data_IF_730753748087
#
_entry.id   IF_730753748087
#
_cell.length_a   1.000
_cell.length_b   1.000
_cell.length_c   1.000
_cell.angle_alpha   90.00
_cell.angle_beta   90.00
_cell.angle_gamma   90.00
#
_symmetry.space_group_name_H-M   'P 1'
#
loop_
_entity.id
_entity.type
_entity.pdbx_description
1 polymer ?
#
# COMPACT_ATOMS: atom_id res chain seq x y z
N UNK A 1 -26.51 -18.68 -31.89
CA UNK A 1 -24.61 -18.87 -31.88
C UNK A 1 -24.41 -18.59 -30.82
N UNK A 2 -24.03 -17.79 -29.26
CA UNK A 2 -24.01 -17.24 -28.01
C UNK A 2 -23.99 -18.13 -27.34
N UNK A 3 -25.34 -18.57 -26.66
CA UNK A 3 -25.78 -19.70 -26.12
C UNK A 3 -25.27 -21.09 -26.39
N UNK A 4 -24.99 -21.16 -27.24
CA UNK A 4 -24.69 -22.33 -28.03
C UNK A 4 -22.46 -22.39 -27.70
N UNK A 5 -22.09 -21.22 -28.03
CA UNK A 5 -20.69 -21.18 -27.23
C UNK A 5 -20.56 -20.81 -26.38
N UNK A 6 -21.21 -20.63 -25.08
CA UNK A 6 -20.90 -20.62 -23.69
C UNK A 6 -21.00 -21.91 -23.22
N UNK A 7 -22.17 -22.78 -23.19
CA UNK A 7 -22.39 -24.48 -23.50
C UNK A 7 -20.82 -25.01 -23.77
N UNK A 8 -20.66 -24.92 -25.14
CA UNK A 8 -19.32 -25.89 -25.38
C UNK A 8 -18.07 -25.15 -24.31
N UNK A 9 -17.97 -23.88 -24.30
CA UNK A 9 -16.90 -23.38 -23.42
C UNK A 9 -16.87 -24.13 -21.86
N UNK A 10 -18.24 -24.21 -21.20
CA UNK A 10 -18.38 -24.71 -20.04
C UNK A 10 -18.43 -25.93 -20.09
N UNK A 11 -19.13 -26.74 -20.87
CA UNK A 11 -18.28 -28.43 -21.11
C UNK A 11 -16.46 -28.62 -21.20
N UNK A 12 -16.02 -27.64 -21.80
CA UNK A 12 -14.54 -27.74 -22.01
C UNK A 12 -13.99 -27.73 -20.55
N UNK A 13 -13.78 -26.26 -20.36
CA UNK A 13 -13.20 -26.43 -18.96
C UNK A 13 -13.74 -26.94 -17.88
N UNK A 14 -15.06 -27.82 -17.84
CA UNK A 14 -15.23 -28.72 -16.36
C UNK A 14 -14.38 -30.01 -17.20
N UNK A 15 -14.24 -30.52 -18.77
CA UNK A 15 -13.21 -31.56 -18.55
C UNK A 15 -11.93 -31.39 -18.46
N UNK A 16 -11.46 -30.29 -18.86
CA UNK A 16 -10.18 -29.73 -18.14
C UNK A 16 -9.69 -29.91 -16.76
N UNK A 17 -11.00 -29.58 -15.81
CA UNK A 17 -11.05 -29.17 -14.63
C UNK A 17 -10.89 -30.19 -13.81
N UNK A 18 -11.87 -31.75 -14.49
CA UNK A 18 -11.86 -33.25 -14.17
C UNK A 18 -10.47 -33.76 -14.59
N UNK A 19 -9.79 -33.43 -15.64
CA UNK A 19 -8.61 -34.02 -16.09
C UNK A 19 -7.44 -33.94 -15.71
N UNK A 20 -6.95 -32.44 -15.12
CA UNK A 20 -6.54 -31.75 -14.26
C UNK A 20 -6.63 -32.07 -12.64
N UNK A 21 -7.54 -32.85 -12.17
CA UNK A 21 -8.51 -33.53 -10.93
C UNK A 21 -8.27 -32.01 -10.15
N UNK A 22 -8.32 -31.21 -10.16
CA UNK A 22 -8.47 -29.97 -9.16
C UNK A 22 -9.45 -30.47 -8.19
N UNK A 23 -9.43 -29.95 -6.85
CA UNK A 23 -10.29 -29.65 -5.59
C UNK A 23 -11.57 -29.18 -5.83
N UNK A 24 -12.65 -30.00 -5.14
CA UNK A 24 -13.84 -29.10 -5.46
C UNK A 24 -14.11 -27.98 -5.26
N UNK A 25 -13.13 -27.25 -4.21
CA UNK A 25 -13.72 -25.73 -4.21
C UNK A 25 -12.90 -25.01 -4.85
N UNK A 26 -12.17 -25.80 -5.52
CA UNK A 26 -11.32 -24.57 -7.10
C UNK A 26 -12.17 -25.08 -7.82
N UNK A 27 -12.68 -26.27 -8.20
CA UNK A 27 -13.71 -26.00 -9.36
C UNK A 27 -14.79 -24.82 -9.25
N UNK A 28 -15.31 -25.27 -7.96
CA UNK A 28 -16.73 -24.05 -7.63
C UNK A 28 -16.45 -22.56 -7.75
N UNK A 29 -15.25 -22.25 -7.61
CA UNK A 29 -14.59 -20.99 -7.62
C UNK A 29 -14.16 -20.48 -9.43
N UNK A 30 -13.69 -21.64 -10.17
CA UNK A 30 -13.49 -21.16 -11.20
C UNK A 30 -14.65 -20.91 -12.33
N UNK A 31 -15.88 -21.81 -11.61
CA UNK A 31 -17.58 -22.06 -12.36
C UNK A 31 -17.60 -20.39 -11.88
N UNK A 32 -17.78 -20.19 -10.39
CA UNK A 32 -18.31 -18.66 -9.97
C UNK A 32 -18.11 -17.88 -11.26
N UNK A 33 -16.19 -17.60 -11.48
CA UNK A 33 -15.57 -16.78 -11.75
C UNK A 33 -16.22 -16.47 -13.35
N UNK A 34 -16.03 -17.88 -14.14
CA UNK A 34 -16.50 -17.89 -15.57
C UNK A 34 -18.20 -17.64 -15.42
N UNK A 35 -18.69 -17.83 -14.79
CA UNK A 35 -20.14 -17.42 -15.17
C UNK A 35 -20.32 -15.74 -14.66
N UNK A 36 -19.58 -15.46 -13.92
CA UNK A 36 -19.62 -14.09 -13.31
C UNK A 36 -18.81 -13.28 -14.73
N UNK A 37 -17.96 -13.93 -15.44
CA UNK A 37 -17.25 -13.07 -16.37
C UNK A 37 -18.20 -13.20 -17.65
N UNK A 38 -19.30 -14.15 -18.16
CA UNK A 38 -20.05 -13.81 -18.86
C UNK A 38 -21.33 -13.26 -18.14
N UNK A 39 -21.97 -13.13 -17.31
CA UNK A 39 -22.68 -11.98 -16.94
C UNK A 39 -22.28 -10.65 -17.56
N UNK A 40 -20.93 -10.41 -16.77
CA UNK A 40 -20.60 -8.76 -17.07
C UNK A 40 -19.99 -8.70 -18.38
N UNK A 41 -19.83 -9.46 -18.69
CA UNK A 41 -19.91 -9.14 -20.49
C UNK A 41 -20.20 -9.81 -21.97
N UNK A 42 -21.32 -10.49 -21.39
CA UNK A 42 -22.19 -11.08 -22.22
C UNK A 42 -21.40 -11.79 -23.19
N UNK A 43 -20.29 -12.23 -22.92
CA UNK A 43 -19.61 -13.46 -23.66
C UNK A 43 -18.90 -12.40 -25.03
N UNK A 44 -18.68 -10.97 -24.47
CA UNK A 44 -17.99 -10.27 -25.21
C UNK A 44 -16.66 -10.42 -25.34
N UNK A 45 -15.96 -10.33 -25.90
CA UNK A 45 -14.59 -10.05 -25.79
C UNK A 45 -13.51 -8.98 -25.86
N UNK A 46 -14.16 -7.80 -25.04
CA UNK A 46 -13.65 -6.11 -25.53
C UNK A 46 -12.39 -6.00 -25.81
N UNK A 47 -11.23 -6.63 -25.65
CA UNK A 47 -10.07 -6.72 -26.27
C UNK A 47 -9.99 -6.77 -27.59
N UNK A 48 -10.93 -7.84 -27.90
CA UNK A 48 -10.84 -8.06 -29.69
C UNK A 48 -11.07 -7.60 -29.99
N UNK A 49 -11.99 -6.34 -29.61
CA UNK A 49 -12.98 -5.89 -30.25
C UNK A 49 -11.86 -4.49 -30.65
N UNK A 50 -11.20 -3.96 -29.05
CA UNK A 50 -10.54 -2.93 -28.91
C UNK A 50 -9.31 -3.24 -30.31
N UNK A 51 -9.05 -3.86 -30.67
CA UNK A 51 -7.85 -4.40 -31.31
C UNK A 51 -7.90 -4.79 -32.63
N UNK A 52 -9.22 -4.74 -33.40
CA UNK A 52 -9.98 -4.56 -34.34
C UNK A 52 -9.87 -3.38 -34.90
N UNK A 53 -9.92 -1.89 -33.87
CA UNK A 53 -10.32 -0.49 -33.91
C UNK A 53 -9.19 0.25 -34.85
N UNK A 54 -8.97 0.49 -35.21
CA UNK A 54 -8.02 1.96 -35.66
C UNK A 54 -7.15 1.98 -34.35
N UNK A 55 -6.10 2.99 -34.62
CA UNK A 55 -5.45 3.08 -33.08
C UNK A 55 -5.64 4.58 -32.80
N UNK A 56 -6.32 5.33 -33.37
CA UNK A 56 -6.69 6.85 -32.53
C UNK A 56 -8.46 6.64 -31.99
N UNK A 57 -9.51 5.71 -33.04
CA UNK A 57 -10.23 4.81 -32.15
C UNK A 57 -10.39 4.30 -30.84
N UNK A 58 -9.54 3.40 -30.63
CA UNK A 58 -9.05 2.73 -29.89
C UNK A 58 -8.49 3.45 -28.48
N UNK A 59 -7.72 4.50 -28.92
CA UNK A 59 -7.29 5.63 -27.82
C UNK A 59 -8.62 6.26 -27.16
N UNK A 60 -9.64 6.61 -28.07
CA UNK A 60 -10.22 7.75 -27.85
C UNK A 60 -11.29 7.57 -26.83
N UNK A 61 -11.96 5.90 -27.25
CA UNK A 61 -12.50 4.98 -26.28
C UNK A 61 -11.89 4.63 -24.55
N UNK A 62 -10.79 4.25 -25.09
CA UNK A 62 -10.28 4.17 -23.93
C UNK A 62 -10.26 4.99 -22.70
N UNK A 63 -9.79 6.06 -23.40
CA UNK A 63 -9.60 7.89 -22.27
C UNK A 63 -11.14 7.75 -21.94
N UNK A 64 -12.64 7.66 -23.00
CA UNK A 64 -13.27 7.92 -22.24
C UNK A 64 -13.80 6.86 -21.44
N UNK A 65 -13.15 5.75 -21.57
CA UNK A 65 -13.52 4.40 -20.22
C UNK A 65 -13.26 4.73 -18.80
N UNK A 66 -11.99 5.29 -18.85
CA UNK A 66 -11.22 5.19 -17.79
C UNK A 66 -10.60 6.65 -17.35
N UNK A 67 -10.27 7.78 -17.98
CA UNK A 67 -9.73 9.01 -17.58
C UNK A 67 -10.17 9.35 -16.59
N UNK A 68 -12.01 9.60 -16.02
CA UNK A 68 -12.27 10.05 -14.86
C UNK A 68 -11.93 9.17 -13.57
N UNK A 69 -11.41 7.79 -13.55
CA UNK A 69 -10.77 7.28 -12.94
C UNK A 69 -9.83 7.21 -12.57
N UNK A 70 -8.57 7.29 -13.62
CA UNK A 70 -7.47 7.64 -13.79
C UNK A 70 -6.94 8.93 -12.72
N UNK A 71 -7.63 10.17 -13.04
CA UNK A 71 -7.78 11.44 -12.60
C UNK A 71 -8.23 11.44 -10.85
N UNK A 72 -8.58 10.14 -10.74
CA UNK A 72 -9.37 10.53 -8.90
C UNK A 72 -7.87 10.38 -8.12
N UNK A 73 -7.29 9.47 -8.90
CA UNK A 73 -6.25 9.89 -8.11
C UNK A 73 -4.65 10.73 -7.80
N UNK A 74 -4.95 11.21 -6.65
CA UNK A 74 -4.55 12.51 -6.52
C UNK A 74 -3.06 13.14 -7.54
N UNK A 75 -1.97 11.99 -7.92
CA UNK A 75 -1.31 11.65 -8.40
C UNK A 75 -1.50 11.63 -9.90
N UNK A 76 -1.76 10.89 -10.18
CA UNK A 76 -2.27 11.24 -12.33
C UNK A 76 -2.85 12.48 -12.21
N UNK A 77 -3.84 13.31 -11.22
CA UNK A 77 -4.80 14.49 -11.77
C UNK A 77 -3.29 15.47 -11.73
N UNK A 78 -2.54 15.50 -11.65
CA UNK A 78 -1.35 17.03 -11.53
C UNK A 78 -0.92 16.33 -13.32
N UNK A 79 -1.04 15.37 -13.70
CA UNK A 79 -0.40 14.85 -14.95
C UNK A 79 -0.82 15.65 -16.37
N UNK A 80 0.12 15.84 -17.16
CA UNK A 80 -0.63 16.54 -18.69
C UNK A 80 -1.48 15.53 -19.33
N UNK A 81 -2.22 16.00 -20.19
CA UNK A 81 -3.27 14.74 -20.62
C UNK A 81 -2.17 13.58 -21.30
N UNK A 82 -1.42 14.36 -22.40
CA UNK A 82 -0.52 13.24 -23.10
C UNK A 82 -0.26 12.15 -22.59
N UNK A 83 0.16 12.49 -21.26
CA UNK A 83 0.86 10.85 -19.90
C UNK A 83 -0.90 10.25 -19.24
N UNK A 84 -1.96 11.28 -18.96
CA UNK A 84 -3.12 10.26 -18.93
C UNK A 84 -3.38 9.64 -20.32
N UNK A 85 -3.23 10.17 -21.16
CA UNK A 85 -3.95 9.07 -22.65
C UNK A 85 -2.97 8.06 -22.52
N UNK A 86 -1.21 8.17 -22.51
CA UNK A 86 -0.56 7.13 -22.27
C UNK A 86 -0.60 5.81 -21.33
N UNK A 87 -1.20 6.07 -20.27
CA UNK A 87 -2.01 5.56 -18.98
C UNK A 87 -3.13 4.74 -19.48
N UNK A 88 -4.00 5.37 -20.13
CA UNK A 88 -5.61 5.18 -20.14
C UNK A 88 -5.40 4.38 -21.70
N UNK A 89 -4.49 4.33 -22.38
CA UNK A 89 -4.32 3.29 -23.47
C UNK A 89 -3.51 1.95 -22.70
N UNK A 90 -2.88 1.76 -21.64
CA UNK A 90 -2.46 0.56 -21.33
C UNK A 90 -3.42 -0.05 -20.35
N UNK A 91 -4.37 0.70 -19.86
CA UNK A 91 -5.05 0.16 -18.58
C UNK A 91 -6.00 -1.12 -19.34
N UNK A 92 -6.07 -2.07 -18.37
CA UNK A 92 -6.63 -3.75 -18.95
C UNK A 92 -7.86 -4.12 -17.84
N UNK A 93 -9.00 -4.32 -18.55
CA UNK A 93 -10.08 -5.34 -18.13
C UNK A 93 -9.64 -6.06 -17.50
N UNK A 94 -10.12 -6.06 -15.64
CA UNK A 94 -10.09 -6.72 -14.37
C UNK A 94 -11.37 -7.23 -13.44
N UNK A 95 -11.45 -8.38 -14.03
CA UNK A 95 -12.91 -8.99 -12.98
C UNK A 95 -12.45 -9.89 -12.02
N UNK A 96 -12.81 -9.47 -10.56
CA UNK A 96 -12.67 -10.65 -9.70
C UNK A 96 -14.05 -10.63 -8.99
N UNK A 97 -14.12 -12.16 -8.38
CA UNK A 97 -15.11 -12.46 -7.98
C UNK A 97 -15.21 -13.05 -6.27
N UNK A 98 -16.12 -12.47 -5.79
CA UNK A 98 -16.26 -12.69 -3.95
C UNK A 98 -15.55 -13.99 -3.75
N UNK A 99 -14.25 -13.40 -2.42
CA UNK A 99 -13.49 -14.35 -2.16
C UNK A 99 -12.22 -14.23 -2.52
N UNK A 100 -11.79 -13.71 -4.01
CA UNK A 100 -10.68 -13.70 -4.43
C UNK A 100 -9.77 -12.77 -3.74
N UNK A 101 -8.30 -13.06 -3.35
CA UNK A 101 -7.25 -12.40 -3.00
C UNK A 101 -6.49 -11.35 -4.43
N UNK A 102 -6.84 -9.99 -4.37
CA UNK A 102 -5.85 -9.98 -5.27
C UNK A 102 -4.13 -10.01 -5.09
N UNK A 103 -3.63 -9.24 -3.82
CA UNK A 103 -3.17 -8.99 -3.56
C UNK A 103 -2.87 -9.68 -2.05
N UNK A 104 -1.61 -10.37 -1.41
CA UNK A 104 -1.55 -10.26 0.42
C UNK A 104 -0.14 -9.05 0.60
N UNK A 105 -0.63 -8.97 1.78
CA UNK A 105 0.68 -8.13 2.79
C UNK A 105 2.00 -9.60 2.03
N UNK A 106 2.96 -8.35 1.14
CA UNK A 106 4.40 -9.35 1.53
C UNK A 106 4.15 -9.76 -0.35
N UNK A 107 3.26 -9.77 -0.64
CA UNK A 107 3.41 -10.46 -1.88
C UNK A 107 4.13 -8.97 -2.96
N UNK A 108 4.66 -9.29 -3.55
CA UNK A 108 4.90 -8.84 -5.22
C UNK A 108 4.16 -7.84 -5.28
N UNK A 109 3.87 -6.41 -6.05
CA UNK A 109 2.58 -5.94 -6.34
C UNK A 109 2.89 -6.15 -7.90
N UNK A 110 2.35 -6.67 -8.74
CA UNK A 110 2.37 -6.65 -10.11
C UNK A 110 1.58 -5.75 -10.62
N UNK A 111 0.05 -5.34 -10.38
CA UNK A 111 -0.58 -3.99 -11.11
C UNK A 111 -1.52 -3.17 -10.30
N UNK A 112 -1.53 -2.46 -10.30
CA UNK A 112 -2.41 -0.98 -9.73
C UNK A 112 -3.72 -1.42 -10.09
N UNK A 113 -4.67 -1.31 -9.17
CA UNK A 113 -6.25 -1.72 -9.53
C UNK A 113 -6.53 -0.08 -9.46
N UNK A 114 -8.04 0.18 -10.38
CA UNK A 114 -8.94 1.32 -10.08
C UNK A 114 -10.29 0.89 -9.98
N UNK A 115 -11.31 0.98 -9.01
CA UNK A 115 -12.35 0.00 -8.69
C UNK A 115 -13.22 1.07 -9.50
N UNK A 116 -14.17 -0.01 -10.35
CA UNK A 116 -14.87 0.55 -11.18
C UNK A 116 -16.02 0.18 -10.46
N UNK A 117 -16.46 -0.97 -9.92
CA UNK A 117 -17.93 -1.79 -9.17
C UNK A 117 -17.21 -2.34 -8.73
N UNK A 118 -18.11 -2.62 -7.70
CA UNK A 118 -17.71 -3.68 -6.47
C UNK A 118 -17.25 -3.34 -5.06
N UNK A 119 -16.71 -3.95 -4.09
CA UNK A 119 -16.10 -3.70 -3.16
C UNK A 119 -14.76 -4.96 -2.67
N UNK A 120 -13.77 -4.05 -2.30
CA UNK A 120 -12.37 -5.34 -1.73
C UNK A 120 -12.12 -4.30 -0.10
N UNK A 121 -11.85 -5.16 0.40
CA UNK A 121 -11.35 -5.15 1.71
C UNK A 121 -9.32 -5.22 1.72
N UNK A 122 -9.17 -3.78 2.32
CA UNK A 122 -7.61 -3.49 2.01
C UNK A 122 -6.98 -3.51 3.57
N UNK A 123 -6.51 -4.69 3.84
CA UNK A 123 -6.14 -4.86 5.32
C UNK A 123 -4.63 -5.70 5.58
N UNK A 124 -3.75 -4.86 6.37
CA UNK A 124 -2.90 -4.96 7.05
C UNK A 124 -2.21 -5.15 8.36
N UNK A 125 -1.48 -6.53 8.83
CA UNK A 125 -0.84 -6.40 10.28
C UNK A 125 0.60 -5.68 10.51
N UNK A 126 0.81 -4.91 9.77
CA UNK A 126 2.15 -3.85 9.92
C UNK A 126 3.43 -5.46 10.18
N UNK A 127 3.28 -6.22 8.98
CA UNK A 127 4.11 -7.27 8.79
C UNK A 127 3.74 -8.17 10.49
N UNK A 128 2.87 -8.56 10.77
CA UNK A 128 2.81 -9.50 11.56
C UNK A 128 2.64 -8.95 13.01
N UNK A 129 2.44 -7.72 13.66
CA UNK A 129 2.92 -6.91 14.35
C UNK A 129 1.63 -7.50 15.60
N UNK A 130 1.99 -8.61 16.71
CA UNK A 130 0.86 -8.28 17.77
C UNK A 130 -0.11 -7.21 18.54
N UNK A 131 -1.39 -7.04 18.16
CA UNK A 131 -2.31 -6.15 18.58
C UNK A 131 -2.84 -5.08 17.68
N UNK A 132 -1.83 -5.05 16.22
CA UNK A 132 -2.04 -3.96 15.21
C UNK A 132 -3.06 -5.24 13.73
N UNK A 133 -4.12 -4.39 13.95
CA UNK A 133 -5.11 -5.09 12.28
C UNK A 133 -5.37 -3.80 12.32
N UNK A 134 -5.40 -3.08 10.58
CA UNK A 134 -5.78 -2.12 10.12
C UNK A 134 -6.90 -2.30 8.93
N UNK A 135 -8.09 -2.40 8.55
CA UNK A 135 -8.61 -2.70 7.69
C UNK A 135 -9.77 -1.69 7.52
N UNK A 136 -9.99 -1.31 5.70
CA UNK A 136 -10.41 -0.54 5.03
C UNK A 136 -11.79 -1.24 3.69
N UNK A 137 -12.54 -0.46 3.36
CA UNK A 137 -13.19 -0.97 2.35
C UNK A 137 -12.89 -0.56 1.66
N UNK A 138 -12.39 -0.08 -0.04
CA UNK A 138 -12.14 0.10 -0.70
C UNK A 138 -13.32 0.25 -1.72
N UNK A 139 -14.02 0.76 -2.14
CA UNK A 139 -15.30 0.92 -3.49
C UNK A 139 -15.02 1.70 -4.52
N UNK A 140 -15.88 1.97 -5.53
CA UNK A 140 -16.05 2.47 -6.60
C UNK A 140 -15.15 4.29 -6.50
N UNK A 141 -14.19 3.78 -7.63
CA UNK A 141 -13.51 5.23 -7.70
C UNK A 141 -12.33 5.25 -7.15
N UNK A 142 -12.31 4.31 -6.01
CA UNK A 142 -11.08 4.14 -4.99
C UNK A 142 -9.61 3.27 -6.37
N UNK A 143 -8.57 2.61 -5.74
CA UNK A 143 -7.14 2.39 -6.06
C UNK A 143 -6.82 1.89 -5.27
N UNK A 144 -6.27 0.54 -5.53
CA UNK A 144 -4.90 0.15 -4.86
C UNK A 144 -3.63 -0.77 -5.78
N UNK A 145 -2.44 -0.83 -4.69
CA UNK A 145 -1.16 -1.08 -5.46
C UNK A 145 -0.39 0.47 -5.55
N UNK A 146 -0.80 1.13 -4.80
CA UNK A 146 0.29 2.74 -4.94
C UNK A 146 1.29 2.63 -4.44
N UNK A 147 1.82 1.53 -4.12
CA UNK A 147 3.11 1.23 -4.22
C UNK A 147 4.42 0.85 -5.30
N UNK A 148 3.96 0.76 -6.23
CA UNK A 148 4.38 0.75 -7.88
C UNK A 148 4.23 2.06 -8.33
N UNK A 149 3.46 3.08 -7.62
CA UNK A 149 4.30 4.45 -7.97
C UNK A 149 5.45 5.27 -7.36
N UNK A 150 5.35 4.91 -6.21
CA UNK A 150 7.07 4.70 -5.17
C UNK A 150 8.14 3.99 -6.18
N UNK A 151 7.85 2.96 -6.42
CA UNK A 151 8.37 2.22 -7.45
C UNK A 151 9.24 2.53 -8.64
N UNK A 152 8.02 2.92 -9.46
CA UNK A 152 8.28 3.35 -10.91
C UNK A 152 8.53 4.83 -11.10
N UNK A 153 8.56 5.96 -10.07
CA UNK A 153 9.16 7.50 -10.28
C UNK A 153 10.22 7.97 -9.57
N UNK A 154 10.97 6.48 -9.54
CA UNK A 154 12.77 6.24 -9.60
C UNK A 154 13.38 6.29 -10.90
N UNK A 155 14.58 7.21 -11.18
CA UNK A 155 14.97 7.29 -12.45
C UNK A 155 15.82 5.69 -12.94
N UNK A 156 15.97 4.67 -12.13
CA UNK A 156 16.15 3.42 -12.10
C UNK A 156 15.79 2.62 -11.04
N UNK A 157 14.19 2.43 -11.78
CA UNK A 157 13.61 1.39 -10.71
C UNK A 157 14.57 -0.31 -10.78
N UNK A 158 14.24 -0.83 -9.99
CA UNK A 158 14.77 -2.07 -9.57
C UNK A 158 14.12 -3.24 -10.24
N UNK A 159 14.96 -4.25 -10.77
CA UNK A 159 14.10 -5.46 -11.32
C UNK A 159 12.51 -5.87 -10.72
N UNK A 160 12.91 -5.95 -8.96
CA UNK A 160 12.52 -6.44 -8.29
C UNK A 160 10.98 -5.31 -8.22
N UNK A 161 9.97 -5.93 -8.00
CA UNK A 161 8.67 -5.38 -7.65
C UNK A 161 8.72 -5.30 -6.02
N UNK A 162 8.02 -3.96 -5.62
CA UNK A 162 7.82 -3.60 -4.33
C UNK A 162 6.82 -4.56 -3.74
N UNK A 163 7.13 -5.36 -2.25
CA UNK A 163 6.05 -5.71 -1.53
C UNK A 163 4.89 -5.09 -1.07
N UNK A 164 3.78 -5.68 -1.44
CA UNK A 164 2.51 -4.98 -0.90
C UNK A 164 2.23 -4.79 0.69
N UNK A 165 2.17 -3.62 0.77
CA UNK A 165 1.87 -3.55 2.25
C UNK A 165 0.50 -3.90 2.86
N UNK A 166 -0.37 -4.52 2.17
CA UNK A 166 -1.62 -5.01 2.51
C UNK A 166 -2.28 -6.04 1.89
N UNK A 167 -2.67 -6.72 2.30
CA UNK A 167 -3.88 -7.51 1.96
C UNK A 167 -4.94 -7.31 1.43
N UNK A 168 -5.08 -7.81 -0.26
CA UNK A 168 -6.72 -7.28 -0.92
C UNK A 168 -7.44 -8.10 -0.75
N UNK A 169 -8.36 -8.19 -0.42
CA UNK A 169 -9.74 -9.53 -0.91
C UNK A 169 -11.09 -8.72 -0.92
N UNK A 170 -11.52 -9.62 -2.28
CA UNK A 170 -12.82 -9.02 -2.90
C UNK A 170 -13.91 -9.82 -2.42
N UNK A 171 -15.19 -8.42 -1.95
CA UNK A 171 -16.14 -9.09 -0.76
C UNK A 171 -17.13 -9.26 -1.61
N UNK A 172 -17.13 -8.84 -2.38
CA UNK A 172 -18.27 -8.90 -3.33
C UNK A 172 -17.75 -9.21 -5.29
N UNK A 173 -17.97 -8.99 -6.26
CA UNK A 173 -17.67 -9.54 -7.20
C UNK A 173 -17.18 -7.84 -7.65
N UNK A 174 -16.19 -7.74 -8.76
CA UNK A 174 -15.59 -6.45 -8.88
C UNK A 174 -15.26 -6.44 -10.29
N UNK A 175 -14.84 -5.19 -10.46
CA UNK A 175 -15.19 -4.67 -11.95
C UNK A 175 -13.78 -3.53 -11.86
N UNK A 176 -13.08 -3.52 -12.32
CA UNK A 176 -11.62 -2.72 -12.10
C UNK A 176 -10.80 -2.46 -13.68
N UNK A 177 -10.17 -1.72 -13.80
CA UNK A 177 -8.84 -1.48 -14.39
C UNK A 177 -7.48 -1.58 -13.73
N UNK A 178 -6.87 -2.38 -14.34
CA UNK A 178 -5.77 -2.99 -14.05
C UNK A 178 -4.27 -2.31 -14.56
N UNK A 179 -3.48 -1.43 -13.85
CA UNK A 179 -2.07 -0.90 -15.05
C UNK A 179 -1.52 -1.53 -14.37
N UNK A 180 -0.71 -2.77 -15.34
CA UNK A 180 0.75 -3.37 -14.81
C UNK A 180 1.94 -2.38 -14.42
N UNK A 181 2.65 -3.14 -13.28
CA UNK A 181 4.15 -2.43 -13.45
C UNK A 181 4.65 -2.08 -14.06
N UNK A 182 4.94 -2.95 -15.70
CA UNK A 182 5.53 -2.91 -17.05
C UNK A 182 5.11 -1.93 -17.41
N UNK A 183 3.85 -1.64 -17.55
CA UNK A 183 3.58 -0.33 -18.23
C UNK A 183 3.38 0.61 -18.05
N UNK A 184 3.30 0.77 -16.19
CA UNK A 184 3.86 2.26 -15.62
C UNK A 184 5.03 2.65 -15.49
N UNK A 185 5.82 1.41 -15.64
CA UNK A 185 7.64 1.99 -15.69
C UNK A 185 7.66 1.89 -17.12
N UNK A 186 7.23 1.78 -17.79
CA UNK A 186 7.44 2.14 -19.58
C UNK A 186 6.82 3.89 -19.62
N UNK A 187 5.67 3.95 -19.24
CA UNK A 187 5.36 5.30 -19.06
C UNK A 187 5.91 6.14 -18.50
N UNK A 188 6.44 5.91 -16.78
CA UNK A 188 7.36 6.49 -16.11
C UNK A 188 8.88 6.73 -16.63
N UNK A 189 9.43 5.74 -17.58
CA UNK A 189 10.42 5.90 -18.28
C UNK A 189 10.59 6.95 -19.58
N UNK A 190 9.57 7.06 -20.36
CA UNK A 190 8.98 8.18 -21.19
C UNK A 190 8.89 9.32 -20.72
N UNK A 191 8.27 10.02 -19.85
CA UNK A 191 8.00 11.01 -19.30
C UNK A 191 8.72 11.67 -18.39
N UNK A 192 9.95 12.01 -18.47
CA UNK A 192 10.72 12.61 -17.42
C UNK A 192 10.47 13.53 -16.58
N UNK A 193 9.05 14.45 -16.93
CA UNK A 193 8.18 15.02 -15.84
C UNK A 193 7.55 14.38 -14.90
N UNK A 194 7.33 13.34 -14.80
CA UNK A 194 7.21 12.31 -13.71
C UNK A 194 8.28 12.80 -12.42
N UNK A 195 9.60 12.90 -12.85
CA UNK A 195 10.39 12.96 -11.56
C UNK A 195 9.97 14.55 -11.28
N UNK A 196 8.92 15.50 -11.66
CA UNK A 196 9.29 16.84 -11.09
C UNK A 196 9.11 16.63 -9.52
N UNK A 197 9.56 17.71 -8.41
CA UNK A 197 9.56 17.64 -7.02
C UNK A 197 7.84 17.96 -6.77
N UNK A 198 7.44 18.45 -7.55
CA UNK A 198 5.68 18.73 -7.25
C UNK A 198 5.02 17.12 -7.06
N UNK A 199 5.55 16.22 -7.99
CA UNK A 199 4.54 14.75 -8.11
C UNK A 199 5.12 14.29 -7.05
N UNK A 200 6.55 14.25 -6.86
CA UNK A 200 7.13 13.45 -5.99
C UNK A 200 6.64 14.04 -4.42
N UNK A 201 6.83 15.58 -4.31
CA UNK A 201 5.71 15.72 -3.01
C UNK A 201 4.34 15.17 -2.78
N UNK A 202 3.39 15.20 -4.07
CA UNK A 202 1.90 14.97 -4.32
C UNK A 202 2.17 13.65 -3.47
N UNK A 203 2.89 12.60 -3.98
CA UNK A 203 2.75 11.33 -3.75
C UNK A 203 3.23 11.08 -2.26
N UNK A 204 4.65 11.60 -2.34
CA UNK A 204 4.68 11.59 -0.09
C UNK A 204 3.72 11.47 0.41
N UNK A 205 3.00 12.97 -0.05
CA UNK A 205 1.64 12.98 1.15
C UNK A 205 0.08 12.60 0.89
N UNK A 206 -0.13 11.57 -0.59
CA UNK A 206 -1.08 10.76 -0.42
C UNK A 206 -0.18 9.38 0.03
N UNK A 207 0.74 9.07 -0.45
CA UNK A 207 0.75 7.89 -0.09
C UNK A 207 0.65 7.21 1.53
N UNK A 208 -0.21 6.02 1.62
CA UNK A 208 -0.86 5.66 2.98
C UNK A 208 0.67 4.62 3.66
N UNK A 209 2.03 4.05 2.70
CA UNK A 209 2.91 3.65 3.28
C UNK A 209 3.86 5.44 3.91
N UNK A 210 4.21 6.39 3.97
CA UNK A 210 4.57 7.35 3.81
C UNK A 210 3.79 8.35 5.32
N UNK A 211 2.32 8.15 4.97
CA UNK A 211 1.71 8.57 6.13
C UNK A 211 1.69 7.78 7.36
N UNK A 212 1.66 6.72 7.19
CA UNK A 212 2.01 5.37 8.58
C UNK A 212 3.14 5.68 9.23
N UNK A 213 4.32 5.94 7.96
CA UNK A 213 5.89 6.01 8.79
C UNK A 213 5.60 7.51 9.21
N UNK A 214 4.98 8.83 8.78
CA UNK A 214 5.51 10.10 9.14
C UNK A 214 4.47 9.78 11.04
N UNK A 215 3.09 9.28 11.11
CA UNK A 215 2.78 9.38 12.42
C UNK A 215 3.56 8.41 12.92
N UNK A 216 4.18 6.96 12.88
CA UNK A 216 4.87 6.16 13.39
C UNK A 216 5.98 7.36 14.29
N UNK A 217 6.87 7.88 13.59
CA UNK A 217 7.87 8.75 14.04
C UNK A 217 7.07 10.08 14.56
N UNK A 218 6.38 10.68 14.51
CA UNK A 218 5.86 11.76 15.19
C UNK A 218 5.39 11.20 16.47
N UNK A 219 4.79 9.97 16.75
CA UNK A 219 4.63 9.27 17.80
C UNK A 219 5.51 8.66 18.49
N UNK A 220 6.56 8.13 17.67
CA UNK A 220 7.99 7.84 18.23
C UNK A 220 8.73 8.82 19.20
N UNK A 221 9.02 9.97 18.73
CA UNK A 221 9.56 11.34 18.88
C UNK A 221 8.44 12.14 20.48
N UNK A 222 7.46 12.16 20.30
CA UNK A 222 6.56 12.81 20.99
C UNK A 222 6.49 11.81 22.42
N UNK A 223 6.17 10.05 22.08
CA UNK A 223 6.73 9.91 23.54
C UNK A 223 8.18 9.67 23.96
N UNK A 224 9.45 9.35 23.19
CA UNK A 224 10.40 9.91 23.67
C UNK A 224 10.97 11.86 24.49
N UNK A 225 10.08 12.36 24.03
CA UNK A 225 9.86 13.81 24.48
C UNK A 225 9.15 13.79 25.74
N UNK A 226 8.12 13.43 26.11
CA UNK A 226 7.41 13.49 27.43
C UNK A 226 7.87 12.43 28.35
N UNK A 227 8.87 11.01 27.83
CA UNK A 227 9.34 10.37 28.58
C UNK A 227 10.86 11.22 29.34
N UNK A 228 11.56 11.91 28.66
CA UNK A 228 12.60 13.04 29.04
C UNK A 228 12.02 14.40 30.06
N UNK A 229 10.69 14.80 29.50
CA UNK A 229 10.21 15.52 30.52
C UNK A 229 10.00 15.04 31.84
N UNK A 230 9.39 13.70 31.59
CA UNK A 230 8.68 13.00 32.86
C UNK A 230 10.10 13.05 34.31
N UNK A 231 11.65 12.71 33.42
CA UNK A 231 12.71 12.12 33.94
C UNK A 231 12.98 13.30 34.73
N UNK A 232 12.80 14.72 34.29
CA UNK A 232 14.05 15.88 34.32
C UNK A 232 12.72 16.51 35.37
N UNK A 233 11.34 16.24 35.31
CA UNK A 233 10.19 17.04 36.66
C UNK A 233 10.58 15.94 37.82
N UNK A 234 10.87 14.97 37.84
CA UNK A 234 11.09 13.69 38.99
C UNK A 234 12.08 13.89 39.27
N UNK A 235 13.25 14.07 38.57
CA UNK A 235 15.13 14.83 38.85
C UNK A 235 14.77 16.00 39.60
N UNK A 236 13.97 16.97 39.52
CA UNK A 236 13.46 18.50 39.97
C UNK A 236 12.62 17.63 41.78
N UNK A 237 12.00 16.86 41.16
CA UNK A 237 11.18 16.99 42.55
C UNK A 237 11.82 16.00 43.58
N UNK A 238 13.16 15.41 43.33
CA UNK A 238 14.16 14.70 44.03
C UNK A 238 14.88 15.32 44.86
N UNK A 239 15.55 16.40 43.70
CA UNK A 239 16.57 17.76 44.13
C UNK A 239 15.51 18.29 45.02
N UNK A 240 14.74 18.81 44.98
CA UNK A 240 13.22 19.53 46.08
C UNK A 240 13.87 19.29 47.23
N UNK A 241 12.66 17.79 46.75
CA UNK A 241 13.27 16.92 48.41
C UNK A 241 14.45 16.54 49.24
N UNK A 242 15.62 16.26 48.54
CA UNK A 242 17.14 16.69 48.98
C UNK A 242 17.37 17.71 49.58
N UNK A 243 17.18 18.88 48.78
CA UNK A 243 17.38 20.20 49.78
C UNK A 243 16.61 20.36 51.03
N UNK A 244 15.24 19.99 51.31
CA UNK A 244 14.94 20.21 52.21
C UNK A 244 14.66 19.11 53.36
N UNK A 245 15.61 17.60 53.23
CA UNK A 245 16.04 17.07 53.86
C UNK A 245 17.12 17.56 54.84
N UNK A 246 18.22 18.50 54.04
CA UNK A 246 19.19 19.11 54.96
C UNK A 246 18.83 20.47 55.86
N UNK A 247 17.74 21.02 55.34
CA UNK A 247 17.55 21.92 56.31
C UNK A 247 16.57 21.46 57.70
N UNK A 248 16.12 20.46 57.73
CA UNK A 248 15.93 19.65 58.85
C UNK A 248 16.93 18.78 59.32
N UNK A 249 17.71 19.18 60.24
CA UNK A 249 18.55 18.61 60.84
C UNK A 249 18.16 17.34 61.95
N UNK A 250 18.13 15.67 62.01
CA UNK A 250 18.32 15.08 62.53
C UNK A 250 18.26 13.97 62.36
N UNK A 251 19.94 13.47 62.91
CA UNK A 251 20.76 12.24 62.43
C UNK A 251 19.77 10.96 62.69
N UNK A 252 19.30 10.78 61.97
CA UNK A 252 19.84 8.56 61.75
C UNK A 252 18.75 8.03 60.83
N UNK A 253 19.01 8.01 59.45
CA UNK A 253 18.55 6.62 58.91
C UNK A 253 17.96 7.33 57.16
N UNK A 254 19.30 7.46 56.73
CA UNK A 254 18.68 7.89 54.99
C UNK A 254 19.58 6.99 54.09
N UNK A 255 20.80 5.58 54.56
CA UNK A 255 21.45 5.33 53.36
C UNK A 255 19.95 4.35 52.40
N UNK A 256 19.00 3.78 53.18
CA UNK A 256 18.48 3.19 51.96
C UNK A 256 17.91 3.80 50.56
N UNK A 257 17.46 4.75 51.00
CA UNK A 257 16.81 5.72 50.09
C UNK A 257 17.45 6.01 48.74
N UNK A 258 18.78 6.30 48.80
CA UNK A 258 19.96 6.54 47.98
C UNK A 258 20.19 5.25 47.02
N UNK A 259 20.16 3.71 47.37
CA UNK A 259 20.16 2.76 47.22
C UNK A 259 19.04 2.52 45.96
N UNK A 260 17.67 2.78 46.30
CA UNK A 260 16.65 2.82 45.58
C UNK A 260 16.90 3.58 44.35
N UNK A 261 17.13 4.56 44.50
CA UNK A 261 17.36 5.89 43.65
C UNK A 261 18.56 5.70 42.74
N UNK A 262 19.76 5.18 43.60
CA UNK A 262 20.32 4.64 42.16
C UNK A 262 20.12 3.15 41.25
N UNK A 263 19.41 2.81 41.69
CA UNK A 263 18.65 1.49 40.93
C UNK A 263 17.62 2.03 39.79
N UNK A 264 16.71 2.92 40.39
CA UNK A 264 16.07 3.65 39.61
C UNK A 264 16.69 4.28 38.39
N UNK A 265 17.75 5.33 38.65
CA UNK A 265 18.14 5.69 38.02
C UNK A 265 19.33 4.66 37.20
N UNK A 266 19.75 3.97 37.59
CA UNK A 266 20.54 2.82 36.54
C UNK A 266 18.88 2.29 35.89
N UNK A 267 18.22 1.83 36.29
CA UNK A 267 16.94 1.16 35.02
C UNK A 267 16.74 2.66 34.13
N UNK A 268 16.80 4.04 34.62
CA UNK A 268 16.61 4.95 33.79
C UNK A 268 17.74 5.20 32.64
N UNK A 269 18.68 4.91 33.02
CA UNK A 269 20.21 4.68 32.28
C UNK A 269 20.31 3.57 31.29
N UNK A 270 19.95 2.12 31.89
CA UNK A 270 20.57 1.21 31.31
C UNK A 270 18.62 0.88 30.50
N UNK A 271 18.50 1.75 30.55
CA UNK A 271 16.97 1.69 29.67
C UNK A 271 17.52 2.55 28.36
N UNK A 272 18.81 3.26 28.60
CA UNK A 272 19.79 3.62 27.65
C UNK A 272 20.62 2.93 27.19
N UNK A 273 21.07 1.62 27.29
CA UNK A 273 22.41 0.61 27.04
C UNK A 273 21.68 -0.91 26.47
N UNK A 274 20.63 -0.74 26.85
CA UNK A 274 19.71 -1.73 25.74
C UNK A 274 19.11 -1.37 24.99
N UNK A 275 20.24 -1.44 23.72
CA UNK A 275 20.25 -1.75 22.62
C UNK A 275 18.44 -2.27 22.36
N UNK A 276 17.61 -2.12 22.47
CA UNK A 276 16.22 -1.91 22.27
C UNK A 276 16.14 -0.92 20.86
N UNK A 277 16.60 -1.46 19.89
CA UNK A 277 16.57 -0.70 18.59
C UNK A 277 14.88 -0.32 18.62
N UNK A 278 14.44 0.98 18.50
CA UNK A 278 12.71 1.50 17.83
C UNK A 278 12.49 0.06 17.06
N UNK A 279 11.29 -0.03 17.12
CA UNK A 279 11.13 -1.08 15.58
C UNK A 279 11.34 -0.69 14.79
N UNK A 280 12.07 -1.06 13.82
CA UNK A 280 13.26 -0.80 13.09
C UNK A 280 11.77 -0.51 11.56
N UNK A 281 11.26 0.91 11.84
CA UNK A 281 10.48 1.81 11.16
C UNK A 281 11.39 1.95 10.09
N UNK A 282 11.40 1.12 9.02
CA UNK A 282 12.42 0.71 7.80
C UNK A 282 11.79 1.99 7.45
N UNK A 283 12.46 3.03 7.42
CA UNK A 283 12.14 4.57 6.54
C UNK A 283 12.42 4.16 4.71
N UNK A 284 10.58 4.25 4.48
CA UNK A 284 10.28 3.84 2.71
C UNK A 284 11.28 4.61 2.39
N UNK A 285 12.47 3.49 1.75
CA UNK A 285 13.27 4.33 0.74
C UNK A 285 13.27 5.27 0.47
N UNK A 286 14.14 5.94 0.68
CA UNK A 286 14.15 7.50 0.08
C UNK A 286 14.45 7.29 -1.51
N UNK A 287 14.11 7.35 -2.68
CA UNK A 287 14.30 7.57 -3.87
C UNK A 287 15.53 8.11 -4.02
N UNK A 288 16.95 7.94 -4.18
CA UNK A 288 17.90 8.56 -4.23
C UNK A 288 17.86 9.68 -5.52
N UNK A 289 17.81 10.86 -5.45
CA UNK A 289 17.57 11.60 -6.85
C UNK A 289 18.47 12.31 -6.58
N UNK A 290 19.44 12.44 -6.18
CA UNK A 290 20.90 13.80 -5.79
C UNK A 290 21.20 13.58 -7.49
N UNK A 291 21.03 12.87 -8.46
CA UNK A 291 21.22 12.87 -10.10
C UNK A 291 20.70 13.65 -10.42
N UNK A 292 21.22 15.09 -10.61
CA UNK A 292 21.08 16.69 -11.35
C UNK A 292 21.46 15.32 -12.59
N UNK A 293 20.79 15.90 -13.49
CA UNK A 293 21.73 15.56 -14.96
C UNK A 293 21.56 17.03 -15.53
N UNK A 294 22.72 17.74 -15.30
CA UNK A 294 22.98 19.04 -15.77
C UNK A 294 22.46 18.38 -17.61
N UNK A 295 21.80 20.10 -18.03
CA UNK A 295 21.50 20.27 -19.40
C UNK A 295 21.71 19.61 -20.49
#
# INVERSE_FOLDING_TARGET
>A
ARVEEWRVKQRDTEEWMKHRQLPPELRARVRRFIHYKWLATRGVDEASILKALPADLRRDINRHLCLDLVRRVPFFSQMDDQLLDAICGRLVSSLSTKGTYTVREGDPVTEMLFIIRGKLESSTTDGGRTGFFNSIILKSGDFCGEELLGWALVPRPTVNLPSSTRTVKALVEVEAFALQAEDLRFVASQFRRLHSRKLQHTFRYYSHHWRTWAACFIQATWRRHKRRRLARDLMMRESFSSMRSYEDGDGSGSFAAHGLSAKIMAAARKGSDGHRELPKFRKPSEPDFSVEHDD
#
